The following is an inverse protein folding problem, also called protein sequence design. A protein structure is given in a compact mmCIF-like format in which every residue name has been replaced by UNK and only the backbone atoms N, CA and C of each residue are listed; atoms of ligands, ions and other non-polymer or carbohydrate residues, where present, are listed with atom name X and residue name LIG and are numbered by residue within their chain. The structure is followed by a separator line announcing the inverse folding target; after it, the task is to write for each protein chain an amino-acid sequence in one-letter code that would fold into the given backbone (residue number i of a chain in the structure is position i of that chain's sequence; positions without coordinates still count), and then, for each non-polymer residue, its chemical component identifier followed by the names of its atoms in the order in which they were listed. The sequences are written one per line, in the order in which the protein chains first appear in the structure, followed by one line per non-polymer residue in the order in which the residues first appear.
data_IF_224494157663
#
_entry.id   IF_224494157663
#
_cell.length_a   1.000
_cell.length_b   1.000
_cell.length_c   1.000
_cell.angle_alpha   90.00
_cell.angle_beta   90.00
_cell.angle_gamma   90.00
#
_symmetry.space_group_name_H-M   'P 1'
#
loop_
_entity.id
_entity.type
_entity.pdbx_description
1 polymer ?
#
# COMPACT_ATOMS: atom_id res chain seq x y z
N UNK A 1 67.79 -14.99 36.22
CA UNK A 1 67.12 -13.62 34.88
C UNK A 1 65.75 -13.64 34.14
N UNK A 2 64.76 -13.30 35.18
CA UNK A 2 63.54 -14.15 34.43
C UNK A 2 62.48 -12.68 33.63
N UNK A 3 62.68 -12.54 32.25
CA UNK A 3 61.85 -12.01 31.82
C UNK A 3 60.40 -11.97 31.41
N UNK A 4 59.57 -11.42 32.31
CA UNK A 4 58.61 -11.20 32.25
C UNK A 4 58.08 -10.48 30.47
N UNK A 5 56.99 -11.09 30.09
CA UNK A 5 56.59 -10.63 29.11
C UNK A 5 55.22 -9.73 29.14
N UNK A 6 55.47 -8.59 29.24
CA UNK A 6 53.82 -7.77 29.25
C UNK A 6 53.20 -7.75 27.95
N UNK A 7 51.95 -8.81 27.78
CA UNK A 7 51.41 -8.31 26.33
C UNK A 7 50.94 -7.06 26.52
N UNK A 8 50.77 -6.25 26.00
CA UNK A 8 49.66 -5.64 25.80
C UNK A 8 48.38 -5.55 24.85
N UNK A 9 47.36 -5.97 25.52
CA UNK A 9 46.05 -6.38 24.89
C UNK A 9 45.93 -5.05 24.35
N UNK A 10 45.71 -4.31 23.49
CA UNK A 10 45.10 -3.26 22.59
C UNK A 10 43.65 -4.06 22.14
N UNK A 11 42.89 -2.94 22.69
CA UNK A 11 41.81 -2.67 22.89
C UNK A 11 41.55 -1.88 21.55
N UNK A 12 41.05 -2.36 20.51
CA UNK A 12 40.51 -1.77 19.01
C UNK A 12 39.52 -0.83 19.07
N UNK A 13 39.78 0.17 18.37
CA UNK A 13 38.17 1.24 18.71
C UNK A 13 37.36 0.32 17.96
N UNK A 14 35.89 0.58 18.39
CA UNK A 14 34.56 -0.33 17.34
C UNK A 14 33.73 0.82 17.43
N UNK A 15 32.77 0.86 16.78
CA UNK A 15 31.85 1.29 16.60
C UNK A 15 30.79 0.59 15.89
N UNK A 16 30.06 -0.03 17.14
CA UNK A 16 28.96 -1.53 16.54
C UNK A 16 27.69 -0.94 16.63
N UNK A 17 27.04 -1.91 16.30
CA UNK A 17 25.09 -2.06 16.38
C UNK A 17 25.14 -3.65 17.29
N UNK A 18 24.18 -3.16 18.20
CA UNK A 18 23.48 -4.59 18.46
C UNK A 18 22.20 -4.23 18.21
N UNK A 19 21.29 -5.18 17.81
CA UNK A 19 19.91 -4.91 17.36
C UNK A 19 19.50 -5.50 18.21
N UNK A 20 18.11 -5.74 19.23
CA UNK A 20 17.83 -7.02 20.25
C UNK A 20 16.23 -6.28 20.02
N UNK A 21 15.09 -7.09 19.99
CA UNK A 21 13.51 -7.29 20.54
C UNK A 21 13.32 -7.42 22.34
N UNK A 22 12.48 -7.03 22.62
CA UNK A 22 12.34 -6.83 24.06
C UNK A 22 10.59 -7.78 24.09
N UNK A 23 10.06 -8.15 23.16
CA UNK A 23 8.94 -8.93 23.45
C UNK A 23 8.34 -9.49 21.83
N UNK A 24 7.14 -9.87 21.56
CA UNK A 24 6.41 -10.52 20.21
C UNK A 24 4.98 -9.65 19.97
N UNK A 25 4.72 -9.48 18.82
CA UNK A 25 3.81 -8.81 17.83
C UNK A 25 2.59 -9.70 18.21
N UNK A 26 1.48 -9.20 18.37
CA UNK A 26 0.09 -10.10 18.47
C UNK A 26 -1.46 -8.98 17.74
N UNK A 27 -1.05 -9.66 16.54
CA UNK A 27 -2.15 -9.21 15.74
C UNK A 27 -3.98 -9.62 15.91
N UNK A 28 -4.68 -9.13 16.49
CA UNK A 28 -5.97 -9.45 16.86
C UNK A 28 -7.10 -8.98 15.78
N UNK A 29 -6.86 -8.43 14.54
CA UNK A 29 -7.38 -7.77 14.19
C UNK A 29 -7.82 -7.08 13.03
N UNK A 30 -8.34 -6.81 11.45
CA UNK A 30 -7.92 -5.75 10.36
C UNK A 30 -7.82 -4.61 10.77
N UNK A 31 -7.95 -3.93 11.80
CA UNK A 31 -6.88 -3.04 12.64
C UNK A 31 -5.76 -2.66 12.66
N UNK A 32 -4.91 -3.50 12.24
CA UNK A 32 -3.45 -3.72 12.44
C UNK A 32 -3.05 -3.68 13.83
N UNK A 33 -1.80 -3.37 14.06
CA UNK A 33 -1.14 -2.91 15.74
C UNK A 33 -0.07 -1.96 15.38
N UNK A 34 0.52 -1.35 16.67
CA UNK A 34 1.20 -0.64 16.98
C UNK A 34 2.02 -1.51 18.31
N UNK A 35 3.33 -2.24 18.67
CA UNK A 35 3.70 -2.53 19.13
C UNK A 35 4.83 -1.64 20.14
N UNK A 36 5.07 -1.35 21.24
CA UNK A 36 5.72 0.27 21.38
C UNK A 36 6.77 -0.55 21.87
N UNK A 37 8.29 0.16 21.88
CA UNK A 37 9.57 0.13 21.69
C UNK A 37 10.04 -1.49 22.06
N UNK A 38 9.53 -1.67 20.71
CA UNK A 38 9.94 -3.65 20.92
C UNK A 38 10.89 -3.65 20.09
N UNK A 39 11.70 -2.54 18.81
CA UNK A 39 13.27 -2.86 18.23
C UNK A 39 14.43 -2.15 19.18
N UNK A 40 14.53 -2.42 19.65
CA UNK A 40 15.94 -1.59 19.87
C UNK A 40 17.18 -1.89 19.30
N UNK A 41 17.71 -0.25 18.49
CA UNK A 41 19.37 -0.58 18.42
C UNK A 41 20.05 0.69 19.19
N UNK A 42 20.91 -0.70 19.75
CA UNK A 42 21.98 0.20 20.85
C UNK A 42 23.48 0.43 19.45
N UNK A 43 23.57 1.27 19.43
CA UNK A 43 25.16 1.89 19.29
C UNK A 43 26.02 2.24 20.37
N UNK A 44 27.43 1.42 20.25
CA UNK A 44 28.41 1.47 21.13
C UNK A 44 29.11 1.90 20.67
N UNK A 45 30.06 2.75 21.04
CA UNK A 45 31.37 3.38 20.21
C UNK A 45 32.57 3.55 21.64
N UNK A 46 33.44 2.32 21.31
CA UNK A 46 34.70 2.13 22.06
C UNK A 46 35.94 2.84 21.62
N UNK A 47 36.76 3.48 22.08
CA UNK A 47 38.20 3.55 21.91
C UNK A 47 38.30 4.99 20.60
N UNK A 48 39.35 5.06 19.90
CA UNK A 48 39.47 6.51 19.20
C UNK A 48 38.50 6.34 18.20
N UNK A 49 37.55 7.05 17.95
CA UNK A 49 36.69 6.62 16.62
C UNK A 49 36.61 8.18 16.39
N UNK A 50 36.79 8.07 14.60
CA UNK A 50 35.96 9.33 14.45
C UNK A 50 35.38 9.15 12.67
N UNK A 51 33.92 8.87 12.80
CA UNK A 51 33.30 8.42 11.93
C UNK A 51 32.08 10.18 11.50
N UNK A 52 32.09 10.15 10.37
CA UNK A 52 31.14 11.24 10.15
C UNK A 52 30.43 10.73 9.00
N UNK A 53 28.89 11.74 8.81
CA UNK A 53 28.32 11.27 7.66
C UNK A 53 27.84 9.68 7.78
N UNK A 54 27.58 9.09 8.98
CA UNK A 54 27.42 7.61 9.27
C UNK A 54 25.59 7.54 8.90
N UNK A 55 25.62 6.25 8.63
CA UNK A 55 24.29 5.73 7.68
C UNK A 55 23.59 4.71 9.22
N UNK A 56 22.49 4.43 9.19
CA UNK A 56 21.69 3.14 9.39
C UNK A 56 20.49 2.62 9.01
N UNK A 57 20.88 1.53 8.15
CA UNK A 57 20.02 1.15 7.38
C UNK A 57 19.35 -0.22 7.86
N UNK A 58 18.24 -0.67 7.72
CA UNK A 58 17.61 -1.81 7.75
C UNK A 58 17.04 -2.68 6.68
N UNK A 59 17.02 -3.79 6.74
CA UNK A 59 16.25 -4.85 5.50
C UNK A 59 16.00 -6.40 6.18
N UNK A 60 14.66 -6.96 5.82
CA UNK A 60 14.11 -7.85 5.87
C UNK A 60 14.66 -8.75 5.00
N UNK A 61 15.63 -9.83 5.82
CA UNK A 61 16.47 -11.17 5.17
C UNK A 61 16.02 -12.37 4.81
N UNK A 62 14.66 -12.94 4.99
CA UNK A 62 14.09 -13.52 4.65
C UNK A 62 12.47 -13.16 4.42
N UNK A 63 11.61 -14.33 3.60
CA UNK A 63 10.67 -13.94 3.30
C UNK A 63 9.92 -14.18 4.72
N UNK A 64 8.39 -13.71 5.60
CA UNK A 64 8.37 -13.47 6.44
C UNK A 64 7.15 -15.14 6.62
N UNK A 65 7.73 -15.89 6.57
CA UNK A 65 6.55 -17.07 6.22
C UNK A 65 6.44 -17.94 7.67
N UNK A 66 5.54 -18.40 7.47
CA UNK A 66 4.75 -19.30 8.93
C UNK A 66 5.03 -20.85 8.33
N UNK A 67 5.15 -22.01 9.09
CA UNK A 67 5.12 -23.73 9.00
C UNK A 67 3.77 -23.63 8.57
N UNK A 68 2.78 -22.99 8.03
CA UNK A 68 2.10 -22.85 7.15
C UNK A 68 1.73 -22.61 5.54
N UNK A 69 2.95 -21.67 5.78
CA UNK A 69 3.47 -21.18 4.13
C UNK A 69 2.76 -20.13 3.67
N UNK A 70 1.94 -19.26 4.96
CA UNK A 70 1.39 -17.93 5.11
C UNK A 70 2.44 -17.12 4.94
N UNK A 71 2.50 -16.30 3.71
CA UNK A 71 3.72 -15.71 3.53
C UNK A 71 3.19 -13.83 3.99
N UNK A 72 4.06 -12.74 5.07
CA UNK A 72 2.70 -11.65 5.44
C UNK A 72 4.11 -11.05 4.59
N UNK A 73 3.40 -9.48 3.88
CA UNK A 73 4.32 -8.81 2.89
C UNK A 73 4.76 -7.90 3.87
N UNK A 74 5.99 -7.70 3.59
CA UNK A 74 7.19 -6.63 4.41
C UNK A 74 6.47 -5.80 4.25
N UNK A 75 6.23 -4.59 2.95
CA UNK A 75 5.49 -3.65 3.33
C UNK A 75 5.08 -2.83 4.10
N UNK A 76 4.00 -4.22 4.76
CA UNK A 76 3.02 -4.20 5.63
C UNK A 76 3.82 -4.00 7.15
N UNK A 77 4.66 -4.50 7.10
CA UNK A 77 5.73 -4.34 8.78
C UNK A 77 6.50 -2.79 8.34
N UNK A 78 6.26 -2.22 9.30
CA UNK A 78 6.71 -0.73 9.50
C UNK A 78 7.55 -0.52 10.82
N UNK A 79 8.85 0.09 11.14
CA UNK A 79 9.23 0.80 12.27
C UNK A 79 9.02 2.02 12.28
N UNK A 80 8.57 2.86 13.17
CA UNK A 80 8.82 4.30 13.56
C UNK A 80 9.47 4.75 15.07
N UNK A 81 10.51 5.73 14.79
CA UNK A 81 11.18 5.99 15.98
C UNK A 81 10.17 6.38 17.13
N UNK A 82 10.45 6.17 18.22
CA UNK A 82 9.72 6.43 19.72
C UNK A 82 10.53 7.49 20.72
N UNK A 83 11.89 6.60 20.92
CA UNK A 83 12.49 7.32 22.00
C UNK A 83 14.03 7.41 21.19
N UNK A 84 14.81 7.88 22.44
CA UNK A 84 16.55 6.93 22.24
C UNK A 84 16.93 7.74 23.79
N UNK A 85 17.85 6.90 24.15
CA UNK A 85 18.65 7.23 25.65
C UNK A 85 20.15 7.29 25.45
N UNK A 86 20.90 7.66 25.77
CA UNK A 86 22.47 7.40 25.72
C UNK A 86 23.00 7.16 27.59
N UNK A 87 24.08 6.12 27.44
CA UNK A 87 25.12 5.89 28.39
C UNK A 87 26.60 6.63 28.27
N UNK A 88 27.02 6.73 29.22
CA UNK A 88 28.02 7.23 29.17
C UNK A 88 28.86 8.01 28.13
N UNK A 89 28.43 8.87 27.84
CA UNK A 89 28.76 9.46 26.64
C UNK A 89 29.46 10.26 26.74
N UNK A 90 31.01 10.24 25.68
CA UNK A 90 32.03 11.04 26.15
C UNK A 90 32.07 12.41 25.95
N UNK A 91 30.76 12.78 25.63
CA UNK A 91 30.52 14.69 25.66
C UNK A 91 29.67 15.11 26.79
N UNK A 92 29.79 16.24 27.29
CA UNK A 92 29.44 16.89 28.00
C UNK A 92 27.34 16.99 27.81
N UNK A 93 27.16 16.99 26.72
CA UNK A 93 26.11 17.32 26.13
C UNK A 93 25.44 16.23 25.58
N UNK A 94 24.47 15.79 25.63
CA UNK A 94 24.05 14.47 25.12
C UNK A 94 23.41 14.95 23.77
N UNK A 95 24.04 14.30 22.43
CA UNK A 95 22.93 15.08 21.51
C UNK A 95 21.49 14.56 21.19
N UNK A 96 20.61 15.93 20.32
CA UNK A 96 19.54 15.90 20.19
C UNK A 96 19.52 14.72 18.89
N UNK A 97 18.45 14.71 19.29
CA UNK A 97 17.32 14.11 17.46
C UNK A 97 18.04 14.54 16.35
N UNK A 98 17.85 16.04 16.50
CA UNK A 98 17.89 16.59 15.03
C UNK A 98 19.88 16.38 14.81
N UNK A 99 20.97 16.49 15.97
CA UNK A 99 22.08 16.17 15.61
C UNK A 99 22.19 14.93 15.42
N UNK A 100 21.52 13.58 15.33
CA UNK A 100 21.61 12.06 15.23
C UNK A 100 21.41 11.66 13.97
N UNK A 101 20.53 12.78 13.31
CA UNK A 101 19.54 12.52 12.04
C UNK A 101 18.37 11.61 11.83
N UNK A 102 17.74 10.93 13.18
CA UNK A 102 17.12 10.36 13.03
C UNK A 102 15.48 10.07 12.52
N UNK A 103 15.41 9.31 11.50
CA UNK A 103 14.10 9.56 10.63
C UNK A 103 13.01 9.14 11.87
N UNK A 104 12.07 10.00 11.85
CA UNK A 104 10.98 9.91 12.58
C UNK A 104 9.57 9.36 11.94
N UNK A 105 9.33 9.53 10.45
CA UNK A 105 8.46 8.78 9.83
C UNK A 105 8.43 7.47 10.22
N UNK A 106 6.94 6.61 9.92
CA UNK A 106 7.05 5.17 9.42
C UNK A 106 7.72 4.67 8.71
N UNK A 107 8.61 4.03 8.63
CA UNK A 107 9.70 3.48 7.69
C UNK A 107 8.91 1.70 7.56
N UNK A 108 8.44 1.72 6.13
CA UNK A 108 7.90 0.44 5.39
C UNK A 108 9.53 -0.65 5.36
N UNK A 109 9.14 -1.53 5.73
CA UNK A 109 10.01 -2.24 5.40
C UNK A 109 10.42 -3.45 3.95
N UNK A 110 11.45 -3.24 3.23
CA UNK A 110 11.55 -4.22 2.67
C UNK A 110 12.67 -5.62 2.22
N UNK A 111 12.69 -6.25 1.48
CA UNK A 111 14.73 -6.98 1.06
C UNK A 111 15.63 -6.02 0.65
N UNK A 112 15.00 -4.84 0.31
CA UNK A 112 16.20 -3.45 -0.12
C UNK A 112 16.23 -2.83 1.26
N UNK A 113 17.69 -2.42 1.67
CA UNK A 113 17.73 -1.57 3.03
C UNK A 113 17.32 0.33 2.92
N UNK A 114 16.72 -0.31 3.56
CA UNK A 114 16.20 1.25 4.09
C UNK A 114 16.75 2.19 5.10
N UNK A 115 16.63 3.17 5.18
CA UNK A 115 17.15 4.40 6.16
C UNK A 115 16.68 5.01 7.07
N UNK A 116 17.17 4.73 8.42
CA UNK A 116 16.84 5.06 9.98
C UNK A 116 17.28 6.05 10.21
N UNK A 117 18.56 6.73 9.74
CA UNK A 117 19.46 7.50 9.99
C UNK A 117 20.42 7.98 8.78
N UNK A 118 20.23 8.97 7.62
CA UNK A 118 21.05 8.88 6.73
C UNK A 118 22.00 10.41 6.26
N UNK A 119 22.70 10.00 6.44
CA UNK A 119 23.94 10.84 6.57
C UNK A 119 23.71 11.56 7.63
N UNK A 120 24.09 11.10 9.41
CA UNK A 120 23.88 12.09 10.24
C UNK A 120 25.05 12.90 10.34
N UNK A 121 24.69 14.66 11.20
CA UNK A 121 25.01 15.53 11.15
C UNK A 121 26.20 15.59 12.57
N UNK A 122 25.61 13.87 13.34
CA UNK A 122 26.46 13.70 14.73
C UNK A 122 27.65 12.93 14.36
N UNK A 123 28.95 13.94 14.34
CA UNK A 123 30.34 13.33 14.27
C UNK A 123 30.54 12.33 15.57
N UNK A 124 30.48 10.82 15.52
CA UNK A 124 31.16 9.88 16.28
C UNK A 124 32.57 10.23 16.42
N UNK A 125 33.55 11.61 17.48
CA UNK A 125 34.58 11.23 17.50
C UNK A 125 35.14 11.31 19.06
N UNK A 126 34.66 9.99 19.54
CA UNK A 126 35.44 9.42 20.80
C UNK A 126 36.47 9.37 21.13
N UNK A 127 36.91 9.78 22.42
CA UNK A 127 38.58 9.85 22.91
C UNK A 127 39.16 8.76 23.11
N UNK A 128 40.32 8.06 22.92
CA UNK A 128 40.95 7.12 22.91
C UNK A 128 40.86 6.79 24.58
N UNK A 129 40.40 5.26 25.18
CA UNK A 129 40.20 4.81 25.94
C UNK A 129 38.60 5.44 26.61
N UNK A 130 37.72 5.67 26.25
CA UNK A 130 36.37 6.30 26.71
C UNK A 130 35.61 5.23 26.00
N UNK A 131 34.03 5.32 26.48
CA UNK A 131 32.88 4.62 25.76
C UNK A 131 32.17 5.39 25.70
N UNK A 132 30.93 5.24 25.20
CA UNK A 132 29.85 5.73 24.31
C UNK A 132 28.74 4.98 24.17
N UNK A 133 27.48 5.45 24.62
CA UNK A 133 26.27 4.58 23.90
C UNK A 133 25.06 5.01 23.62
N UNK A 134 24.27 5.29 22.12
CA UNK A 134 23.49 5.73 22.03
C UNK A 134 22.30 4.33 21.92
N UNK A 135 20.75 4.41 22.45
CA UNK A 135 20.11 3.45 22.47
C UNK A 135 18.85 3.81 21.46
N UNK A 136 18.62 3.96 20.49
CA UNK A 136 17.26 3.89 19.81
C UNK A 136 16.13 3.11 19.74
N UNK A 137 14.98 3.04 20.01
CA UNK A 137 13.46 2.45 20.62
C UNK A 137 12.70 2.74 19.09
N UNK A 138 12.09 1.66 18.93
CA UNK A 138 11.47 1.73 17.39
C UNK A 138 10.02 1.17 17.91
N UNK A 139 9.10 1.34 17.44
CA UNK A 139 7.67 0.85 17.46
C UNK A 139 7.51 0.30 16.18
N UNK A 140 7.40 -1.43 16.06
CA UNK A 140 6.69 -1.79 14.95
C UNK A 140 5.25 -1.73 14.78
N UNK A 141 4.75 -1.69 13.78
CA UNK A 141 3.75 -0.92 13.08
C UNK A 141 3.21 -2.32 12.27
N UNK A 142 2.35 -3.22 12.20
CA UNK A 142 1.59 -3.53 11.79
C UNK A 142 0.47 -3.09 10.92
N UNK A 143 0.44 -2.64 9.78
CA UNK A 143 -0.96 -1.91 8.70
C UNK A 143 -2.11 -2.81 8.65
N UNK A 144 -3.12 -1.87 9.20
CA UNK A 144 -4.35 -2.08 8.44
C UNK A 144 -4.76 -2.89 7.76
N UNK A 145 -5.88 -3.75 7.43
CA UNK A 145 -6.53 -4.29 6.05
C UNK A 145 -6.91 -5.45 6.33
N UNK A 146 -7.57 -5.78 5.50
CA UNK A 146 -8.41 -6.97 5.31
C UNK A 146 -7.64 -8.36 4.80
N UNK A 147 -6.47 -8.04 4.14
CA UNK A 147 -5.21 -9.12 3.85
C UNK A 147 -4.85 -9.64 4.88
N UNK A 148 -4.80 -9.16 6.16
CA UNK A 148 -5.06 -9.90 7.41
C UNK A 148 -5.59 -11.38 7.39
N UNK A 149 -7.15 -11.17 7.00
CA UNK A 149 -7.67 -12.49 6.73
C UNK A 149 -7.08 -13.88 6.40
N UNK A 150 -6.32 -13.65 5.54
CA UNK A 150 -6.04 -14.70 4.32
C UNK A 150 -4.39 -15.02 5.26
N UNK A 151 -4.09 -14.57 6.72
CA UNK A 151 -2.86 -14.85 7.31
C UNK A 151 -3.36 -15.42 8.55
N UNK A 152 -4.39 -15.68 9.27
CA UNK A 152 -4.85 -15.79 10.30
C UNK A 152 -3.95 -17.10 10.71
N UNK A 153 -3.78 -17.52 11.97
CA UNK A 153 -3.11 -18.78 12.24
C UNK A 153 -2.16 -18.63 13.36
N UNK A 154 -2.50 -20.11 14.07
CA UNK A 154 -1.93 -20.65 15.36
C UNK A 154 -0.09 -20.60 15.56
N UNK A 155 0.47 -20.54 14.09
CA UNK A 155 1.84 -20.74 13.59
C UNK A 155 2.30 -19.50 13.67
N UNK A 156 3.27 -18.63 14.51
CA UNK A 156 4.25 -17.76 14.26
C UNK A 156 4.94 -17.35 13.31
N UNK A 157 4.54 -16.29 12.87
CA UNK A 157 5.49 -15.32 11.73
C UNK A 157 7.10 -15.52 12.16
N UNK A 158 8.03 -15.43 11.73
CA UNK A 158 9.67 -14.93 12.46
C UNK A 158 10.06 -13.82 11.69
N UNK A 159 9.95 -12.39 11.92
CA UNK A 159 10.42 -11.56 11.32
C UNK A 159 11.73 -11.45 11.37
N UNK A 160 12.76 -11.32 10.40
CA UNK A 160 14.25 -11.46 10.30
C UNK A 160 14.67 -10.34 10.25
N UNK A 161 15.07 -9.22 10.32
CA UNK A 161 15.73 -8.34 10.11
C UNK A 161 17.04 -8.17 10.25
N UNK A 162 17.67 -7.14 9.21
CA UNK A 162 19.27 -6.91 9.34
C UNK A 162 19.21 -5.53 9.15
N UNK A 163 20.09 -4.98 10.38
CA UNK A 163 20.57 -3.41 10.63
C UNK A 163 22.24 -3.17 10.59
N UNK A 164 22.57 -2.26 9.91
CA UNK A 164 23.73 -1.93 9.40
C UNK A 164 24.23 -0.70 9.45
N UNK A 165 24.91 -0.51 10.29
CA UNK A 165 26.07 0.81 10.67
C UNK A 165 26.70 1.11 9.16
N UNK A 166 26.58 2.15 8.19
CA UNK A 166 27.44 2.69 6.68
C UNK A 166 28.36 3.67 7.28
N UNK A 167 29.71 3.80 6.31
CA UNK A 167 30.15 4.59 6.39
C UNK A 167 30.19 5.95 5.65
N UNK A 168 30.89 7.11 5.95
CA UNK A 168 30.18 8.27 4.52
C UNK A 168 30.46 7.40 3.40
N UNK A 169 31.02 6.66 3.08
CA UNK A 169 31.15 6.52 1.27
C UNK A 169 30.08 5.25 1.31
N UNK A 170 29.44 4.45 2.05
CA UNK A 170 28.00 3.78 2.13
C UNK A 170 28.51 2.38 2.23
N UNK A 171 30.38 2.22 2.79
CA UNK A 171 30.81 0.70 3.45
C UNK A 171 29.92 0.45 4.66
N UNK A 172 29.86 -0.69 4.50
CA UNK A 172 29.57 -1.46 6.23
C UNK A 172 30.62 -1.55 6.95
N UNK A 173 30.28 -0.96 8.47
CA UNK A 173 31.25 -0.71 9.35
C UNK A 173 30.84 -1.96 10.43
N UNK A 174 29.35 -2.46 10.85
CA UNK A 174 28.84 -3.51 11.85
C UNK A 174 27.35 -3.59 11.42
N UNK A 175 26.85 -4.79 11.31
CA UNK A 175 26.04 -5.18 11.45
C UNK A 175 25.76 -6.41 12.32
N UNK A 176 23.89 -5.90 12.28
CA UNK A 176 23.26 -6.59 13.76
C UNK A 176 22.18 -7.23 12.95
N UNK A 177 21.84 -8.68 13.24
CA UNK A 177 20.50 -9.32 12.74
C UNK A 177 19.41 -8.77 14.10
N UNK A 178 18.73 -8.76 13.97
CA UNK A 178 17.42 -8.77 14.81
C UNK A 178 16.19 -9.87 14.37
N UNK A 179 15.79 -10.50 15.41
CA UNK A 179 14.43 -11.94 14.71
C UNK A 179 13.06 -10.91 15.86
N UNK A 180 12.27 -11.12 15.50
CA UNK A 180 11.01 -11.02 16.71
C UNK A 180 10.31 -11.57 16.17
N UNK A 181 8.86 -12.57 16.80
CA UNK A 181 8.18 -13.35 16.68
C UNK A 181 6.79 -12.48 16.36
N UNK A 182 5.81 -12.83 15.50
CA UNK A 182 4.35 -12.15 15.33
C UNK A 182 3.84 -13.59 14.94
N UNK A 183 2.13 -13.33 15.83
CA UNK A 183 1.00 -14.05 15.53
C UNK A 183 -0.15 -13.30 15.30
N UNK A 184 -1.09 -13.72 14.26
CA UNK A 184 -1.79 -13.40 13.63
C UNK A 184 -3.36 -14.12 13.98
N UNK A 185 -3.49 -13.96 14.89
CA UNK A 185 -4.39 -14.85 15.82
C UNK A 185 -5.52 -15.20 15.06
N UNK A 186 -6.19 -16.91 14.66
CA UNK A 186 -7.11 -17.00 14.03
C UNK A 186 -8.71 -16.22 14.95
N UNK A 187 -8.42 -16.42 15.99
CA UNK A 187 -9.75 -15.68 17.48
C UNK A 187 -9.16 -14.27 17.45
N UNK A 188 -8.73 -13.64 16.64
CA UNK A 188 -8.88 -11.99 16.69
C UNK A 188 -10.44 -11.33 15.45
N UNK A 189 -10.80 -10.23 15.56
CA UNK A 189 -11.90 -9.41 15.28
C UNK A 189 -11.06 -9.15 13.84
N UNK A 190 -11.56 -9.80 13.07
CA UNK A 190 -11.21 -9.45 11.29
C UNK A 190 -12.37 -9.00 10.82
N UNK A 191 -12.33 -8.52 9.80
CA UNK A 191 -12.92 -7.61 9.13
C UNK A 191 -13.36 -8.51 7.51
N UNK A 192 -14.51 -8.89 7.49
CA UNK A 192 -15.01 -9.78 6.34
C UNK A 192 -14.33 -9.56 5.01
N UNK A 193 -13.75 -10.31 4.49
CA UNK A 193 -13.25 -9.98 2.82
C UNK A 193 -14.78 -10.45 1.89
N UNK A 194 -14.72 -8.59 1.78
CA UNK A 194 -16.25 -8.54 1.05
C UNK A 194 -16.16 -9.32 -0.82
N UNK A 195 -16.77 -10.01 -1.01
CA UNK A 195 -17.35 -11.08 -2.16
C UNK A 195 -18.35 -10.27 -3.08
N UNK A 196 -17.52 -9.93 -4.32
CA UNK A 196 -18.47 -9.25 -5.31
C UNK A 196 -18.45 -9.41 -6.75
N UNK A 197 -18.86 -9.46 -7.52
CA UNK A 197 -18.78 -10.14 -9.05
C UNK A 197 -20.02 -9.24 -9.83
N UNK A 198 -19.34 -8.90 -11.20
CA UNK A 198 -19.69 -8.17 -11.93
C UNK A 198 -19.52 -9.36 -13.52
N UNK A 199 -20.69 -8.89 -14.25
CA UNK A 199 -20.25 -9.81 -15.45
C UNK A 199 -21.24 -9.08 -16.91
N UNK A 200 -20.91 -8.52 -17.59
CA UNK A 200 -21.51 -8.17 -18.68
C UNK A 200 -21.93 -9.45 -19.77
N UNK A 201 -23.31 -9.48 -20.04
CA UNK A 201 -23.78 -10.64 -20.64
C UNK A 201 -23.03 -10.62 -22.16
N UNK A 202 -22.80 -11.54 -22.98
CA UNK A 202 -22.56 -11.73 -24.28
C UNK A 202 -23.49 -10.69 -25.19
N UNK A 203 -24.73 -10.38 -24.89
CA UNK A 203 -25.44 -9.61 -25.74
C UNK A 203 -25.41 -8.38 -25.44
N UNK A 204 -24.79 -7.75 -24.38
CA UNK A 204 -25.12 -6.57 -24.19
C UNK A 204 -22.90 -5.96 -24.47
N UNK A 205 -22.08 -7.03 -24.70
CA UNK A 205 -20.65 -6.90 -25.17
C UNK A 205 -20.48 -5.93 -25.89
N UNK A 206 -21.74 -5.79 -27.05
CA UNK A 206 -21.15 -4.37 -28.45
C UNK A 206 -22.55 -3.46 -28.06
N UNK A 207 -22.40 -2.85 -27.72
CA UNK A 207 -23.50 -1.49 -27.51
C UNK A 207 -23.30 -0.84 -28.73
N UNK A 208 -24.33 -0.75 -29.24
CA UNK A 208 -24.90 -0.31 -30.53
C UNK A 208 -25.95 1.00 -30.27
N UNK A 209 -25.71 2.28 -30.60
CA UNK A 209 -26.67 3.30 -31.34
C UNK A 209 -26.43 3.74 -32.59
N UNK A 210 -27.26 3.51 -33.64
CA UNK A 210 -27.66 3.49 -34.84
C UNK A 210 -28.51 4.90 -35.23
N UNK A 211 -28.15 5.62 -36.32
CA UNK A 211 -28.80 7.04 -36.34
C UNK A 211 -29.05 6.65 -38.01
N UNK A 212 -30.16 6.35 -38.70
CA UNK A 212 -30.54 5.97 -40.08
C UNK A 212 -31.49 7.08 -40.38
N UNK A 213 -32.13 7.70 -40.04
CA UNK A 213 -32.63 9.17 -40.03
C UNK A 213 -32.87 9.98 -39.30
N UNK A 214 -33.20 11.03 -40.15
CA UNK A 214 -33.31 12.55 -39.48
C UNK A 214 -34.27 12.48 -38.05
N UNK A 215 -34.97 11.84 -37.89
CA UNK A 215 -35.59 11.71 -36.77
C UNK A 215 -34.91 11.22 -35.48
N UNK A 216 -33.74 10.16 -35.93
CA UNK A 216 -32.77 10.00 -34.73
C UNK A 216 -32.33 10.73 -34.29
N UNK A 217 -31.42 11.77 -35.09
CA UNK A 217 -31.50 12.94 -34.57
C UNK A 217 -31.84 13.58 -33.65
N UNK A 218 -32.95 14.29 -33.85
CA UNK A 218 -33.99 14.86 -33.67
C UNK A 218 -34.17 14.65 -32.24
N UNK A 219 -34.83 13.29 -31.93
CA UNK A 219 -35.43 12.79 -31.15
C UNK A 219 -34.51 12.22 -29.61
N UNK A 220 -32.94 11.58 -30.43
CA UNK A 220 -32.01 10.93 -29.92
C UNK A 220 -32.52 8.68 -30.03
N UNK A 221 -31.64 8.76 -29.80
CA UNK A 221 -31.27 6.77 -29.90
C UNK A 221 -31.07 6.53 -29.10
N UNK A 222 -31.72 5.22 -28.16
CA UNK A 222 -31.85 4.37 -27.28
C UNK A 222 -31.86 2.88 -27.72
N UNK A 223 -31.03 2.49 -26.86
CA UNK A 223 -30.87 1.13 -26.96
C UNK A 223 -30.78 0.01 -25.37
N UNK A 224 -31.68 -0.91 -25.41
CA UNK A 224 -31.86 -1.46 -24.32
C UNK A 224 -31.27 -3.02 -24.33
N UNK A 225 -30.25 -3.36 -23.44
CA UNK A 225 -29.70 -5.33 -23.19
C UNK A 225 -30.12 -5.55 -22.17
N UNK A 226 -31.59 -6.07 -22.57
CA UNK A 226 -31.92 -6.94 -21.29
C UNK A 226 -31.34 -8.07 -20.54
N UNK A 227 -31.20 -7.85 -19.05
CA UNK A 227 -30.34 -8.57 -18.33
C UNK A 227 -28.88 -8.38 -19.20
N UNK A 228 -28.18 -7.58 -19.14
CA UNK A 228 -27.09 -7.14 -19.88
C UNK A 228 -25.91 -7.02 -19.08
N UNK A 229 -26.46 -6.76 -17.47
CA UNK A 229 -25.42 -6.91 -16.56
C UNK A 229 -26.17 -8.01 -15.29
N UNK A 230 -25.13 -8.50 -15.06
CA UNK A 230 -25.78 -9.19 -13.27
C UNK A 230 -23.99 -9.21 -12.48
N UNK A 231 -24.99 -8.91 -10.89
CA UNK A 231 -24.18 -8.66 -9.93
C UNK A 231 -24.40 -9.55 -8.93
N UNK A 232 -23.66 -9.71 -8.11
CA UNK A 232 -23.60 -10.65 -6.91
C UNK A 232 -22.51 -9.01 -5.78
N UNK A 233 -23.04 -9.66 -4.67
CA UNK A 233 -22.38 -9.03 -3.43
C UNK A 233 -22.95 -9.04 -2.09
N UNK A 234 -21.75 -9.13 -1.14
CA UNK A 234 -21.94 -9.67 0.00
C UNK A 234 -22.12 -8.52 1.43
N UNK A 235 -21.85 -7.48 0.72
CA UNK A 235 -21.96 -6.26 1.26
C UNK A 235 -22.38 -5.25 0.60
N UNK A 236 -23.04 -3.88 0.97
CA UNK A 236 -23.29 -2.63 0.21
C UNK A 236 -22.43 -2.17 -0.52
N UNK A 237 -22.72 -2.06 -1.95
CA UNK A 237 -22.22 -2.05 -3.15
C UNK A 237 -22.41 -0.41 -3.83
N UNK A 238 -21.46 -0.01 -5.13
CA UNK A 238 -21.19 0.70 -5.91
C UNK A 238 -20.93 -0.05 -7.25
N UNK A 239 -22.08 0.07 -8.55
CA UNK A 239 -22.04 -0.10 -9.69
C UNK A 239 -21.49 1.05 -10.70
N UNK A 240 -20.70 1.07 -11.15
CA UNK A 240 -19.93 2.46 -11.76
C UNK A 240 -19.47 1.64 -13.01
N UNK A 241 -19.43 2.92 -14.04
CA UNK A 241 -19.20 3.02 -15.61
C UNK A 241 -17.93 4.05 -15.54
N UNK A 242 -17.44 3.56 -16.22
CA UNK A 242 -16.49 4.67 -17.56
C UNK A 242 -15.73 3.72 -18.90
N UNK A 243 -15.16 4.76 -19.71
CA UNK A 243 -14.77 4.66 -20.46
C UNK A 243 -13.11 4.68 -20.64
N UNK A 244 -12.20 3.50 -21.31
CA UNK A 244 -10.94 3.76 -21.38
C UNK A 244 -10.53 4.46 -22.45
N UNK A 245 -10.76 5.43 -23.00
CA UNK A 245 -10.58 6.22 -24.16
C UNK A 245 -11.03 7.70 -23.47
N UNK A 246 -10.75 9.04 -23.74
CA UNK A 246 -11.24 10.16 -24.05
C UNK A 246 -12.08 10.44 -24.65
N UNK A 247 -12.12 9.92 -25.69
CA UNK A 247 -13.43 10.50 -26.79
C UNK A 247 -13.87 9.37 -27.50
N UNK A 248 -14.84 8.94 -27.69
CA UNK A 248 -15.37 8.23 -29.06
C UNK A 248 -14.73 8.56 -30.38
N UNK A 249 -13.71 7.18 -30.10
CA UNK A 249 -13.07 7.24 -31.68
C UNK A 249 -13.25 7.22 -32.52
N UNK A 250 -13.02 7.35 -34.07
CA UNK A 250 -13.71 7.60 -35.55
C UNK A 250 -11.91 7.33 -36.16
N UNK A 251 -12.59 6.38 -37.08
CA UNK A 251 -10.85 6.25 -37.93
C UNK A 251 -10.90 7.29 -39.62
N UNK A 252 -12.10 7.74 -39.90
CA UNK A 252 -12.38 8.81 -40.71
C UNK A 252 -13.09 9.79 -40.50
N UNK A 253 -13.21 10.38 -39.35
CA UNK A 253 -13.75 11.34 -38.35
C UNK A 253 -12.42 12.03 -37.65
N UNK A 254 -13.14 13.68 -37.14
CA UNK A 254 -12.90 13.54 -35.86
C UNK A 254 -13.49 13.32 -34.55
N UNK A 255 -12.75 12.96 -33.37
CA UNK A 255 -13.30 12.56 -32.31
C UNK A 255 -14.41 13.13 -32.10
N UNK A 256 -15.74 12.32 -31.44
CA UNK A 256 -16.89 12.44 -30.54
C UNK A 256 -17.00 12.59 -29.52
N UNK A 257 -17.05 13.64 -28.79
CA UNK A 257 -17.12 13.82 -27.39
C UNK A 257 -18.49 12.55 -26.21
N UNK A 258 -17.84 12.15 -25.18
CA UNK A 258 -17.81 10.81 -24.52
C UNK A 258 -19.41 11.21 -24.13
N UNK A 259 -19.53 12.25 -22.80
CA UNK A 259 -20.94 13.00 -22.57
C UNK A 259 -22.07 12.93 -23.59
N UNK A 260 -22.23 12.88 -25.03
CA UNK A 260 -23.05 12.73 -26.17
C UNK A 260 -23.71 11.32 -26.04
N UNK A 261 -23.02 10.34 -25.23
CA UNK A 261 -23.64 9.61 -25.03
C UNK A 261 -23.81 8.81 -23.64
N UNK A 262 -25.42 8.44 -22.79
CA UNK A 262 -25.75 8.65 -21.55
C UNK A 262 -25.81 6.86 -21.61
N UNK A 263 -25.72 6.49 -20.36
CA UNK A 263 -25.48 5.25 -19.51
C UNK A 263 -26.55 5.15 -18.23
N UNK A 264 -27.80 4.15 -18.53
CA UNK A 264 -28.65 3.98 -17.13
C UNK A 264 -28.56 2.27 -17.16
N UNK A 265 -29.25 1.92 -15.93
CA UNK A 265 -29.65 0.91 -15.62
C UNK A 265 -30.65 0.57 -15.23
N UNK A 266 -31.73 -0.28 -15.67
CA UNK A 266 -33.01 -0.86 -15.06
C UNK A 266 -33.07 -1.93 -14.69
N UNK A 267 -33.21 -2.14 -13.46
CA UNK A 267 -33.35 -3.46 -12.46
C UNK A 267 -34.56 -4.18 -13.11
N UNK A 268 -34.08 -5.57 -13.35
CA UNK A 268 -34.87 -5.90 -14.20
C UNK A 268 -36.23 -6.93 -13.56
N UNK A 269 -36.21 -6.86 -12.03
CA UNK A 269 -37.09 -7.55 -11.11
C UNK A 269 -38.35 -5.91 -11.11
N UNK A 270 -37.66 -4.89 -10.56
CA UNK A 270 -38.70 -4.07 -10.08
C UNK A 270 -38.72 -2.86 -11.33
N UNK A 271 -37.88 -3.37 -12.46
CA UNK A 271 -38.27 -1.99 -13.00
C UNK A 271 -37.62 -0.37 -12.83
N UNK A 272 -37.07 -0.54 -11.62
CA UNK A 272 -36.93 0.98 -11.15
C UNK A 272 -35.15 1.34 -12.02
N UNK A 273 -35.61 2.36 -12.65
CA UNK A 273 -33.88 3.37 -13.31
C UNK A 273 -33.32 3.55 -12.03
N UNK A 274 -32.06 3.60 -12.46
CA UNK A 274 -31.04 3.67 -11.99
C UNK A 274 -30.51 5.42 -11.96
N UNK A 275 -29.45 6.04 -11.81
CA UNK A 275 -29.20 7.44 -11.88
C UNK A 275 -28.72 7.31 -13.29
N UNK A 276 -29.10 8.16 -14.21
CA UNK A 276 -28.88 8.73 -15.85
C UNK A 276 -27.20 9.33 -15.30
N UNK A 277 -26.46 8.51 -16.78
CA UNK A 277 -24.66 9.43 -16.30
C UNK A 277 -24.00 9.51 -17.45
N UNK A 278 -24.04 10.89 -17.87
CA UNK A 278 -23.12 11.06 -18.91
C UNK A 278 -21.91 10.32 -19.07
N UNK A 279 -21.42 9.76 -20.23
CA UNK A 279 -20.59 8.73 -20.17
C UNK A 279 -19.04 9.65 -20.46
N UNK A 280 -18.15 9.24 -19.78
CA UNK A 280 -16.85 10.20 -19.02
C UNK A 280 -15.58 8.78 -18.99
N UNK A 281 -14.53 9.47 -18.72
CA UNK A 281 -13.06 8.52 -18.66
C UNK A 281 -13.16 9.01 -17.50
N UNK A 282 -13.63 8.92 -16.02
CA UNK A 282 -14.01 8.35 -15.06
C UNK A 282 -14.89 8.26 -14.51
N UNK A 283 -14.97 6.96 -13.32
CA UNK A 283 -15.93 6.62 -12.98
C UNK A 283 -17.61 7.54 -12.79
N UNK A 284 -18.29 6.62 -12.83
CA UNK A 284 -19.86 7.53 -12.91
C UNK A 284 -20.61 6.60 -12.25
N UNK A 285 -20.98 7.06 -10.99
CA UNK A 285 -22.41 5.91 -10.37
C UNK A 285 -23.25 5.94 -10.77
N UNK A 286 -23.57 4.40 -11.24
CA UNK A 286 -24.86 3.93 -11.57
C UNK A 286 -25.79 3.64 -10.67
N UNK A 287 -25.63 2.62 -9.67
CA UNK A 287 -26.36 2.35 -8.56
C UNK A 287 -25.26 2.45 -7.51
N UNK A 288 -25.76 2.95 -6.16
CA UNK A 288 -25.01 3.01 -5.12
C UNK A 288 -26.29 2.05 -4.34
N UNK A 289 -25.87 0.45 -3.88
CA UNK A 289 -27.06 -0.16 -2.96
C UNK A 289 -26.51 -0.21 -1.42
N UNK A 290 -27.26 0.04 -0.80
CA UNK A 290 -27.13 0.11 1.03
C UNK A 290 -27.16 -1.84 1.12
N UNK A 291 -27.21 -2.68 0.04
CA UNK A 291 -28.03 -4.10 0.57
C UNK A 291 -27.14 -4.67 -0.19
N UNK A 292 -26.94 -6.16 0.23
CA UNK A 292 -26.04 -7.27 -0.57
C UNK A 292 -27.55 -8.02 -1.73
N UNK A 293 -27.03 -8.43 -2.53
CA UNK A 293 -27.52 -9.19 -3.04
C UNK A 293 -26.60 -10.58 -3.73
N UNK A 294 -27.42 -11.82 -3.83
CA UNK A 294 -27.06 -12.92 -4.44
C UNK A 294 -26.57 -12.98 -6.03
N UNK A 295 -27.58 -12.08 -6.75
CA UNK A 295 -27.75 -12.00 -7.60
C UNK A 295 -28.43 -11.67 -8.45
N UNK A 296 -28.13 -9.91 -8.73
CA UNK A 296 -29.25 -8.93 -9.42
C UNK A 296 -28.85 -8.85 -11.16
N UNK A 297 -30.11 -8.89 -11.78
CA UNK A 297 -29.57 -8.43 -12.93
C UNK A 297 -30.46 -7.42 -13.36
N UNK A 298 -29.71 -6.20 -14.17
CA UNK A 298 -29.71 -5.25 -15.03
C UNK A 298 -29.80 -5.31 -16.19
N UNK A 299 -30.89 -4.69 -16.75
CA UNK A 299 -31.12 -3.60 -18.29
C UNK A 299 -29.70 -2.90 -18.67
N UNK A 300 -29.14 -2.95 -19.05
CA UNK A 300 -28.38 -1.86 -19.50
C UNK A 300 -28.83 -1.22 -20.94
N UNK A 301 -28.73 0.55 -20.50
CA UNK A 301 -29.48 1.42 -21.27
C UNK A 301 -28.63 2.09 -22.00
N UNK A 302 -28.18 2.16 -23.41
CA UNK A 302 -27.46 3.47 -24.09
C UNK A 302 -28.49 4.10 -24.54
N UNK A 303 -28.22 5.64 -24.09
CA UNK A 303 -29.17 6.50 -25.38
C UNK A 303 -28.24 8.01 -25.37
N UNK A 304 -28.76 8.43 -26.30
CA UNK A 304 -28.28 10.35 -26.42
C UNK A 304 -29.59 10.79 -25.94
N UNK A 305 -28.96 12.06 -26.15
CA UNK A 305 -29.73 13.53 -25.90
C UNK A 305 -30.51 13.80 -27.19
N UNK A 306 -31.84 14.03 -27.25
CA UNK A 306 -32.51 14.98 -28.37
C UNK A 306 -31.89 15.77 -28.88
N UNK A 307 -31.67 15.84 -30.35
CA UNK A 307 -31.21 16.99 -30.98
C UNK A 307 -29.54 17.89 -29.84
N UNK A 308 -28.61 16.67 -29.93
CA UNK A 308 -27.13 17.21 -29.41
C UNK A 308 -26.45 17.54 -30.43
N UNK A 309 -26.47 18.54 -30.04
CA UNK A 309 -25.25 19.50 -31.35
C UNK A 309 -23.89 18.93 -31.52
N UNK A 310 -23.16 18.17 -31.01
CA UNK A 310 -22.21 17.25 -30.85
C UNK A 310 -22.30 16.29 -32.00
N UNK A 311 -23.56 15.29 -31.82
CA UNK A 311 -23.40 14.66 -32.87
C UNK A 311 -24.12 15.04 -33.86
N UNK A 312 -25.07 16.14 -34.17
CA UNK A 312 -25.20 16.63 -35.55
C UNK A 312 -24.14 17.18 -35.85
N UNK A 313 -23.14 17.99 -35.60
CA UNK A 313 -22.23 18.41 -36.01
C UNK A 313 -20.94 17.33 -36.46
N UNK A 314 -21.15 16.36 -36.10
CA UNK A 314 -19.74 15.10 -36.07
C UNK A 314 -20.07 15.12 -37.60
N UNK A 315 -18.86 14.77 -38.71
CA UNK A 315 -18.97 13.93 -39.58
C UNK A 315 -19.78 12.04 -39.74
N UNK A 316 -20.90 11.86 -40.52
CA UNK A 316 -20.88 10.78 -40.75
C UNK A 316 -19.95 9.57 -40.34
N UNK A 317 -20.34 8.34 -39.91
CA UNK A 317 -19.55 7.29 -39.76
C UNK A 317 -19.03 7.14 -38.35
N UNK A 318 -18.90 5.76 -38.26
CA UNK A 318 -18.22 4.92 -37.18
C UNK A 318 -17.75 5.62 -35.53
N UNK A 319 -18.17 5.50 -34.57
CA UNK A 319 -17.46 6.15 -33.32
C UNK A 319 -17.38 5.25 -32.37
N UNK A 320 -16.36 4.70 -31.63
CA UNK A 320 -16.67 3.47 -30.62
C UNK A 320 -15.46 3.91 -29.86
N UNK A 321 -15.69 3.29 -28.33
CA UNK A 321 -14.81 3.32 -27.00
C UNK A 321 -14.88 1.83 -26.69
N UNK A 322 -14.26 1.46 -25.45
CA UNK A 322 -14.45 0.26 -24.61
C UNK A 322 -15.06 1.27 -23.47
N UNK A 323 -16.15 0.55 -22.78
CA UNK A 323 -16.02 0.80 -21.51
C UNK A 323 -15.82 -0.24 -20.35
N UNK A 324 -15.58 0.17 -19.06
CA UNK A 324 -15.06 -0.43 -18.11
C UNK A 324 -16.37 -0.27 -17.18
N UNK A 325 -17.46 -1.88 -16.62
CA UNK A 325 -18.37 -1.85 -15.95
C UNK A 325 -17.14 -2.28 -14.28
N UNK A 326 -17.40 -1.64 -13.15
CA UNK A 326 -16.62 -2.16 -11.99
C UNK A 326 -18.05 -2.33 -10.71
N UNK A 327 -17.27 -3.02 -10.11
CA UNK A 327 -18.28 -2.84 -8.51
C UNK A 327 -17.58 -2.93 -7.54
N UNK A 328 -17.53 -2.46 -6.93
CA UNK A 328 -16.69 -1.97 -5.40
C UNK A 328 -17.98 -2.03 -4.24
N UNK A 329 -17.53 -2.82 -3.42
CA UNK A 329 -17.59 -2.63 -1.60
C UNK A 329 -17.55 -1.22 -1.35
N UNK A 330 -19.08 -0.76 -0.46
CA UNK A 330 -19.09 0.37 0.20
C UNK A 330 -18.95 0.17 1.54
#
# INVERSE_FOLDING_TARGET
MTIFLLSSLFVSAQFTINAHNSGWIQVNGSSGVTVKNIAVLQLQMNGALNHKNWSIVGRVVSPIVNTQKKEFPPEKLKLKFSNYTTEQYYAENYPTLAQIGVNQSSIPMSFSPVYFIRNSPLTINTPSGRYGSIRLSYDIIIDAGTYLNALKSWNNYTIQLEFSILNEFGNIISTSPFSVEMQISPNGNFDPVSSVSIVIDGSAANGELVFNKMQDYVNGVKKEYQNGLSVSSDTPYDIQVSSMNQFLQSSSADNLQLNSVKVQLKDTETNKLSNEVSLSNYNQSLISSPSKTSSKKYTIIYSTTPSDSKILNSKPGNYSTSLLYTITPL
#
